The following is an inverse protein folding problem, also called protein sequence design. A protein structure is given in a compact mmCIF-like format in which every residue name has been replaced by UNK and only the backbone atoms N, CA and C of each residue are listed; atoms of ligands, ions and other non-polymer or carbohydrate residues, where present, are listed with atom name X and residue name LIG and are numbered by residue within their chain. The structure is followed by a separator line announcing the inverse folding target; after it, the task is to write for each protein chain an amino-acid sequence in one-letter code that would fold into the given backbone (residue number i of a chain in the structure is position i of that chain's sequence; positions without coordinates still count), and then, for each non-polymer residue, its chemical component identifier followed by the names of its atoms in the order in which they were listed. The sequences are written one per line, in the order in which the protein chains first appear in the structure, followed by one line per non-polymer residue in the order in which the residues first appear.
data_IF_336499760141
#
_entry.id   IF_336499760141
#
_cell.length_a   1.000
_cell.length_b   1.000
_cell.length_c   1.000
_cell.angle_alpha   90.00
_cell.angle_beta   90.00
_cell.angle_gamma   90.00
#
_symmetry.space_group_name_H-M   'P 1'
#
loop_
_entity.id
_entity.type
_entity.pdbx_description
1 polymer ?
#
# COMPACT_ATOMS: atom_id res chain seq x y z
N UNK A 1 23.67 -13.02 21.64
CA UNK A 1 24.40 -12.27 20.95
C UNK A 1 23.53 -12.42 19.63
N UNK A 2 22.79 -11.74 18.71
CA UNK A 2 22.33 -11.44 17.64
C UNK A 2 23.23 -11.32 16.76
N UNK A 3 24.11 -11.75 15.89
CA UNK A 3 24.64 -11.24 14.47
C UNK A 3 23.69 -10.23 13.81
N UNK A 4 23.54 -9.24 13.76
CA UNK A 4 23.30 -8.41 12.78
C UNK A 4 24.34 -8.60 11.54
N UNK A 5 23.39 -9.25 10.28
CA UNK A 5 24.65 -9.39 9.51
C UNK A 5 24.14 -8.28 8.19
N UNK A 6 24.86 -7.21 8.67
CA UNK A 6 24.66 -5.72 7.68
C UNK A 6 24.26 -6.21 6.25
N UNK A 7 24.68 -7.57 5.62
CA UNK A 7 24.09 -7.39 4.60
C UNK A 7 22.38 -7.88 3.95
N UNK A 8 21.68 -7.88 4.79
CA UNK A 8 20.23 -7.59 5.32
C UNK A 8 19.53 -7.05 5.31
N UNK A 9 19.88 -5.69 4.97
CA UNK A 9 19.16 -4.44 4.68
C UNK A 9 18.80 -4.57 3.29
N UNK A 10 18.04 -5.12 3.10
CA UNK A 10 17.34 -5.74 1.73
C UNK A 10 16.94 -4.87 1.27
N UNK A 11 17.32 -4.86 -0.47
CA UNK A 11 16.85 -3.83 -1.36
C UNK A 11 15.35 -3.21 -1.19
N UNK A 12 14.63 -3.99 -0.24
CA UNK A 12 13.13 -3.69 -0.03
C UNK A 12 13.24 -1.87 0.95
N UNK A 13 13.92 -2.07 1.95
CA UNK A 13 14.66 -0.95 2.63
C UNK A 13 14.83 0.09 2.21
N UNK A 14 15.94 -0.08 1.02
CA UNK A 14 16.26 0.89 0.29
C UNK A 14 15.72 1.67 -0.93
N UNK A 15 14.86 0.75 -1.55
CA UNK A 15 13.07 1.28 -2.37
C UNK A 15 12.65 2.01 -1.33
N UNK A 16 12.11 1.50 -0.46
CA UNK A 16 11.23 2.49 0.71
C UNK A 16 11.55 3.61 0.93
N UNK A 17 12.59 3.60 0.96
CA UNK A 17 13.38 4.99 1.38
C UNK A 17 13.54 5.64 0.93
N UNK A 18 14.09 5.61 -0.91
CA UNK A 18 13.85 6.51 -1.42
C UNK A 18 12.56 6.55 -2.16
N UNK A 19 11.43 5.67 -2.21
CA UNK A 19 10.53 6.40 -2.85
C UNK A 19 9.93 7.38 -1.43
N UNK A 20 9.87 7.24 -0.24
CA UNK A 20 9.86 8.05 0.54
C UNK A 20 9.76 9.65 0.46
N UNK A 21 11.48 9.16 0.07
CA UNK A 21 11.62 10.36 0.06
C UNK A 21 11.89 11.47 -1.30
N UNK A 22 11.43 10.58 -2.24
CA UNK A 22 10.90 10.80 -3.74
C UNK A 22 9.34 11.88 -3.39
N UNK A 23 8.51 10.81 -2.82
CA UNK A 23 7.17 11.23 -2.81
C UNK A 23 6.86 12.56 -1.92
N UNK A 24 7.76 12.56 -0.54
CA UNK A 24 7.83 13.79 -0.03
C UNK A 24 8.29 15.47 -0.73
N UNK A 25 9.63 14.86 -1.68
CA UNK A 25 10.15 16.18 -2.51
C UNK A 25 9.22 16.29 -4.04
N UNK A 26 8.64 15.54 -4.16
CA UNK A 26 7.72 16.04 -5.28
C UNK A 26 6.50 16.43 -4.87
N UNK A 27 5.12 15.69 -3.99
CA UNK A 27 4.57 16.47 -3.18
C UNK A 27 4.93 17.75 -2.69
N UNK A 28 5.96 17.76 -2.04
CA UNK A 28 6.70 19.10 -1.75
C UNK A 28 6.86 20.56 -2.79
N UNK A 29 7.23 20.28 -3.46
CA UNK A 29 7.37 20.71 -4.69
C UNK A 29 6.04 21.31 -5.83
N UNK A 30 5.17 20.24 -5.48
CA UNK A 30 3.94 20.51 -6.18
C UNK A 30 2.73 21.53 -5.39
N UNK A 31 3.67 22.50 -3.89
CA UNK A 31 2.71 22.26 -2.80
C UNK A 31 1.44 21.97 -2.38
N UNK A 32 1.31 21.08 -2.01
CA UNK A 32 0.35 19.98 -1.46
C UNK A 32 0.55 20.12 -0.07
N UNK A 33 -0.78 20.50 0.60
CA UNK A 33 -1.02 19.85 1.68
C UNK A 33 -0.84 18.90 2.16
N UNK A 34 -0.17 18.59 3.72
CA UNK A 34 0.27 17.47 3.98
C UNK A 34 1.05 16.47 3.61
N UNK A 35 1.85 17.13 2.51
CA UNK A 35 2.88 16.25 1.78
C UNK A 35 3.77 15.10 2.07
N UNK A 36 3.95 15.15 3.56
CA UNK A 36 4.52 13.99 4.37
C UNK A 36 3.59 12.86 4.43
N UNK A 37 2.43 12.93 4.19
CA UNK A 37 1.78 11.92 4.25
C UNK A 37 1.53 10.59 2.58
N UNK A 38 2.09 11.92 1.96
CA UNK A 38 2.77 10.98 0.35
C UNK A 38 3.85 9.29 1.09
N UNK A 39 4.56 9.80 1.97
CA UNK A 39 5.49 8.88 2.51
C UNK A 39 4.71 7.63 3.11
N UNK A 40 4.29 7.94 3.70
CA UNK A 40 3.39 6.78 4.37
C UNK A 40 2.18 6.33 3.17
N UNK A 41 1.75 6.62 2.52
CA UNK A 41 1.12 6.32 1.36
C UNK A 41 1.83 5.08 0.28
N UNK A 42 3.35 5.45 0.14
CA UNK A 42 4.35 4.95 -0.92
C UNK A 42 4.19 3.61 0.15
N UNK A 43 5.21 3.97 1.68
CA UNK A 43 5.35 2.84 2.39
C UNK A 43 4.32 1.31 2.17
N UNK A 44 2.90 2.36 2.28
CA UNK A 44 2.11 0.55 2.76
C UNK A 44 1.75 0.28 1.04
N UNK A 45 2.06 0.85 0.00
CA UNK A 45 1.74 0.60 -1.18
C UNK A 45 3.07 -0.16 -2.00
N UNK A 46 4.42 -0.13 -1.32
CA UNK A 46 5.36 -1.02 -1.80
C UNK A 46 4.81 -2.34 -1.06
N UNK A 47 4.66 -3.55 -2.53
CA UNK A 47 4.48 -4.79 -2.04
C UNK A 47 5.52 -5.97 -2.50
N UNK A 48 5.58 -7.35 -2.76
CA UNK A 48 6.96 -7.73 -2.79
C UNK A 48 6.53 -8.83 -4.55
N UNK A 49 5.37 -8.57 -4.67
CA UNK A 49 4.83 -9.18 -5.77
C UNK A 49 4.67 -8.18 -6.93
N UNK A 50 4.92 -8.29 -8.03
CA UNK A 50 4.24 -7.65 -9.05
C UNK A 50 2.61 -7.57 -9.61
N UNK A 51 2.35 -8.72 -9.91
CA UNK A 51 0.86 -8.67 -10.04
C UNK A 51 0.11 -8.82 -9.33
N UNK A 52 0.32 -8.80 -7.58
CA UNK A 52 -0.67 -8.48 -6.84
C UNK A 52 -0.38 -6.96 -6.78
N UNK A 53 0.13 -6.61 -6.78
CA UNK A 53 1.34 -4.88 -6.88
C UNK A 53 -0.08 -3.75 -7.36
N UNK A 54 -0.70 -3.80 -8.55
CA UNK A 54 -1.52 -3.47 -9.75
C UNK A 54 -2.68 -3.43 -9.26
N UNK A 55 -3.32 -4.88 -8.40
CA UNK A 55 -4.47 -4.77 -7.80
C UNK A 55 -4.85 -4.17 -7.12
N UNK A 56 -3.78 -4.02 -5.88
CA UNK A 56 -3.69 -3.67 -4.50
C UNK A 56 -3.29 -2.42 -5.01
N UNK A 57 -2.66 -1.49 -5.81
CA UNK A 57 -2.91 0.08 -5.77
C UNK A 57 -4.39 0.52 -6.60
N UNK A 58 -4.89 -0.15 -7.29
CA UNK A 58 -6.32 0.09 -7.70
C UNK A 58 -7.37 -0.22 -6.36
N UNK A 59 -7.02 -1.33 -5.62
CA UNK A 59 -7.96 -1.12 -4.74
C UNK A 59 -8.06 0.14 -3.50
N UNK A 60 -6.73 0.54 -3.13
CA UNK A 60 -6.25 1.69 -2.70
C UNK A 60 -6.89 2.77 -3.20
N UNK A 61 -6.91 3.33 -4.41
CA UNK A 61 -7.60 4.24 -5.28
C UNK A 61 -8.54 4.39 -4.81
N UNK A 62 -9.65 3.62 -5.28
CA UNK A 62 -11.17 2.98 -5.32
C UNK A 62 -11.47 3.42 -3.64
N UNK A 63 -10.82 2.93 -2.58
CA UNK A 63 -11.04 2.79 -1.16
C UNK A 63 -10.77 4.40 -0.68
N UNK A 64 -9.72 5.17 -1.58
CA UNK A 64 -9.32 6.42 -0.70
C UNK A 64 -10.43 7.53 -1.43
N UNK A 65 -10.74 7.36 -2.77
CA UNK A 65 -11.62 8.39 -3.33
C UNK A 65 -12.81 7.92 -2.92
N UNK A 66 -13.54 6.64 -1.98
CA UNK A 66 -14.37 6.50 -1.99
C UNK A 66 -14.67 7.25 -0.24
N UNK A 67 -13.81 6.62 0.75
CA UNK A 67 -13.65 7.74 1.97
C UNK A 67 -13.44 8.99 2.02
N UNK A 68 -13.11 9.54 0.59
CA UNK A 68 -12.64 11.07 0.46
C UNK A 68 -14.31 12.12 0.10
N UNK A 69 -14.65 10.82 -0.68
CA UNK A 69 -16.69 11.89 -0.99
C UNK A 69 -17.23 11.26 0.06
N UNK A 70 -17.66 10.04 0.75
CA UNK A 70 -18.24 9.74 2.13
C UNK A 70 -17.64 10.74 3.13
N UNK A 71 -16.65 10.80 3.70
CA UNK A 71 -15.61 11.59 4.76
C UNK A 71 -16.38 13.10 4.50
N UNK A 72 -16.30 13.38 3.17
CA UNK A 72 -16.31 14.72 3.48
C UNK A 72 -17.87 15.42 3.08
N UNK A 73 -18.50 14.36 2.57
CA UNK A 73 -20.24 14.55 2.92
C UNK A 73 -20.70 14.84 3.97
N UNK A 74 -20.45 13.64 4.88
CA UNK A 74 -21.08 13.23 6.33
C UNK A 74 -20.59 14.26 6.92
N UNK A 75 -18.99 14.86 7.21
CA UNK A 75 -19.00 15.94 7.99
C UNK A 75 -19.49 17.01 7.77
N UNK A 76 -19.52 17.35 5.91
CA UNK A 76 -20.12 18.48 5.88
C UNK A 76 -21.65 18.50 6.58
N UNK A 77 -22.35 17.10 6.41
CA UNK A 77 -23.19 17.45 7.27
C UNK A 77 -24.05 17.42 8.62
N UNK A 78 -22.85 16.51 9.33
CA UNK A 78 -22.78 16.43 11.06
C UNK A 78 -21.63 17.12 11.23
N UNK A 79 -20.59 17.75 10.62
CA UNK A 79 -19.84 18.21 11.25
C UNK A 79 -18.54 17.37 12.14
N UNK A 80 -17.17 18.26 12.27
CA UNK A 80 -15.91 17.84 12.36
C UNK A 80 -15.95 17.11 13.89
N UNK A 81 -16.73 15.86 14.17
CA UNK A 81 -16.84 15.62 15.83
C UNK A 81 -16.36 14.27 15.95
N UNK A 82 -15.47 13.73 16.76
CA UNK A 82 -15.04 12.43 16.75
C UNK A 82 -15.94 11.09 16.52
N UNK A 83 -17.23 11.74 17.02
CA UNK A 83 -18.31 10.75 17.36
C UNK A 83 -18.62 10.24 15.91
N UNK A 84 -19.05 10.75 14.72
CA UNK A 84 -18.66 10.87 13.49
C UNK A 84 -17.76 10.64 12.64
N UNK A 85 -16.98 10.56 13.35
CA UNK A 85 -15.34 10.23 12.57
C UNK A 85 -15.78 8.54 12.77
N UNK A 86 -16.05 8.40 14.21
CA UNK A 86 -16.14 6.92 14.52
C UNK A 86 -17.18 6.38 13.82
N UNK A 87 -18.34 7.10 13.78
CA UNK A 87 -19.71 6.46 12.51
C UNK A 87 -19.42 6.58 11.03
N UNK A 88 -18.29 7.28 10.89
CA UNK A 88 -17.57 7.29 9.31
C UNK A 88 -17.13 5.74 9.47
N UNK A 89 -15.82 5.56 10.10
CA UNK A 89 -15.22 4.02 10.09
C UNK A 89 -15.98 2.84 10.37
N UNK A 90 -16.75 2.87 10.95
CA UNK A 90 -17.97 1.83 11.45
C UNK A 90 -18.92 1.79 9.77
N UNK A 91 -19.24 2.53 9.21
CA UNK A 91 -20.21 2.38 7.56
C UNK A 91 -19.06 1.97 6.83
N UNK A 92 -18.09 2.74 6.77
CA UNK A 92 -16.97 2.54 5.76
C UNK A 92 -16.13 1.35 5.46
N UNK A 93 -15.36 0.13 6.60
CA UNK A 93 -15.32 -0.48 7.08
C UNK A 93 -16.01 -1.93 5.85
N UNK A 94 -17.06 -1.99 6.33
CA UNK A 94 -18.35 -3.11 5.18
C UNK A 94 -18.07 -2.76 4.12
N UNK A 95 -18.33 -1.43 4.10
CA UNK A 95 -18.40 -1.14 2.46
C UNK A 95 -17.91 -1.33 1.59
N UNK A 96 -16.27 -1.54 2.45
CA UNK A 96 -14.86 -1.97 1.66
C UNK A 96 -14.93 -3.30 1.78
N UNK A 97 -15.23 -4.40 2.11
CA UNK A 97 -15.75 -5.96 2.10
C UNK A 97 -16.51 -6.11 1.20
N UNK A 98 -17.70 -5.34 0.86
CA UNK A 98 -18.92 -5.59 -0.12
C UNK A 98 -17.61 -5.34 -1.32
N UNK A 99 -17.33 -4.25 -1.31
CA UNK A 99 -16.56 -3.89 -2.85
C UNK A 99 -15.74 -4.56 -3.03
N UNK A 100 -14.98 -5.20 -1.77
CA UNK A 100 -13.22 -5.74 -2.07
C UNK A 100 -12.22 -5.04 -2.33
N UNK A 101 -12.45 -4.26 -1.57
CA UNK A 101 -11.40 -3.23 -1.45
C UNK A 101 -10.45 -2.82 -0.12
N UNK A 102 -10.76 -4.02 0.61
CA UNK A 102 -10.05 -3.46 2.05
C UNK A 102 -8.56 -3.52 1.89
N UNK A 103 -7.90 -3.71 1.22
CA UNK A 103 -6.53 -3.27 0.89
C UNK A 103 -6.07 -1.91 1.05
N UNK A 104 -7.07 -0.78 0.84
CA UNK A 104 -7.09 0.61 0.91
C UNK A 104 -7.39 0.83 2.39
N UNK A 105 -7.94 0.20 3.22
CA UNK A 105 -8.91 0.83 4.29
C UNK A 105 -7.69 1.49 5.27
N UNK A 106 -6.46 0.99 5.38
CA UNK A 106 -5.30 1.82 6.08
C UNK A 106 -5.22 3.04 5.62
N UNK A 107 -5.15 3.24 4.33
CA UNK A 107 -5.14 4.15 3.64
C UNK A 107 -5.20 5.53 3.55
N UNK A 108 -6.95 4.46 3.85
CA UNK A 108 -8.15 5.47 3.96
C UNK A 108 -8.42 6.32 4.93
N UNK A 109 -8.16 5.35 6.12
CA UNK A 109 -7.90 6.01 7.51
C UNK A 109 -7.08 7.65 7.41
N UNK A 110 -6.21 7.41 7.00
CA UNK A 110 -4.99 8.35 6.83
C UNK A 110 -5.73 9.47 6.31
N UNK A 111 -6.78 9.45 4.99
CA UNK A 111 -7.19 10.52 4.02
C UNK A 111 -8.23 10.97 5.22
N UNK A 112 -8.92 9.97 5.65
CA UNK A 112 -9.92 10.80 6.92
C UNK A 112 -9.10 11.77 7.77
N UNK A 113 -8.52 11.20 8.15
CA UNK A 113 -7.65 12.29 9.53
C UNK A 113 -7.53 13.67 8.62
N UNK A 114 -6.96 13.64 7.40
CA UNK A 114 -6.94 14.89 6.81
C UNK A 114 -8.18 15.40 7.05
N UNK A 115 -8.81 15.14 5.66
CA UNK A 115 -10.05 15.83 6.20
C UNK A 115 -10.90 16.35 7.62
N UNK A 116 -10.88 15.14 8.60
CA UNK A 116 -11.17 15.83 9.69
C UNK A 116 -10.54 16.92 10.15
N UNK A 117 -9.34 17.03 10.40
CA UNK A 117 -8.09 18.17 10.98
C UNK A 117 -8.35 19.23 9.57
N UNK A 118 -8.86 19.43 8.35
CA UNK A 118 -8.79 20.06 7.90
C UNK A 118 -9.72 21.49 8.44
N UNK A 119 -9.48 23.02 8.50
CA UNK A 119 -10.39 23.82 9.05
C UNK A 119 -11.71 24.09 7.85
N UNK A 120 -11.71 23.86 7.35
CA UNK A 120 -12.97 23.85 5.93
C UNK A 120 -13.05 22.45 4.74
N UNK A 121 -13.62 22.00 4.69
CA UNK A 121 -14.51 21.10 3.51
C UNK A 121 -14.12 21.84 2.22
N UNK A 122 -13.51 22.07 1.52
CA UNK A 122 -14.05 22.63 0.22
C UNK A 122 -13.42 22.04 -0.85
N UNK A 123 -13.61 22.44 -2.32
CA UNK A 123 -12.74 21.99 -3.68
C UNK A 123 -11.59 21.42 -3.46
N UNK A 124 -11.09 22.49 -2.85
CA UNK A 124 -9.41 23.06 -2.75
C UNK A 124 -8.49 21.48 -1.82
N UNK A 125 -9.05 21.19 -0.96
CA UNK A 125 -8.92 19.99 -0.09
C UNK A 125 -9.04 19.22 -0.91
N UNK A 126 -10.35 18.33 -1.71
CA UNK A 126 -10.63 17.40 -2.20
C UNK A 126 -9.39 17.34 -3.42
N UNK A 127 -9.38 18.19 -3.99
CA UNK A 127 -7.68 18.11 -5.31
C UNK A 127 -7.02 17.89 -4.44
N UNK A 128 -6.29 18.61 -3.73
CA UNK A 128 -5.20 18.60 -2.74
C UNK A 128 -4.84 16.99 -2.62
N UNK A 129 -6.10 16.50 -2.13
CA UNK A 129 -6.10 15.21 -1.31
C UNK A 129 -6.14 14.22 -2.79
N UNK A 130 -6.77 14.31 -3.40
CA UNK A 130 -6.71 13.31 -5.28
C UNK A 130 -5.07 13.39 -5.40
N UNK A 131 -4.78 15.02 -5.94
CA UNK A 131 -2.86 15.21 -6.41
C UNK A 131 -1.99 14.31 -5.33
N UNK A 132 -2.59 14.10 -3.86
CA UNK A 132 -1.32 13.14 -2.94
C UNK A 132 -1.79 11.78 -3.38
N UNK A 133 -2.93 11.22 -3.36
CA UNK A 133 -3.07 10.44 -3.70
C UNK A 133 -2.68 9.82 -5.34
N UNK A 134 -2.95 10.45 -6.41
CA UNK A 134 -1.81 10.23 -7.37
C UNK A 134 -0.30 10.43 -7.55
N UNK A 135 0.26 11.23 -6.60
CA UNK A 135 1.48 11.19 -6.84
C UNK A 135 2.62 9.96 -5.70
N UNK A 136 1.18 9.57 -4.42
CA UNK A 136 1.79 8.68 -3.68
C UNK A 136 1.97 7.06 -3.91
N UNK A 137 0.46 7.12 -5.05
CA UNK A 137 0.04 5.35 -5.37
C UNK A 137 1.43 5.62 -6.82
N UNK A 138 1.71 6.51 -7.79
CA UNK A 138 2.36 6.43 -9.00
C UNK A 138 3.73 6.06 -8.32
N UNK A 139 4.42 6.90 -7.09
CA UNK A 139 5.81 6.53 -6.80
C UNK A 139 6.16 5.36 -6.58
N UNK A 140 4.74 4.70 -5.73
CA UNK A 140 5.21 3.19 -5.06
C UNK A 140 4.56 2.00 -6.50
N UNK A 141 4.05 2.58 -7.33
CA UNK A 141 4.15 2.07 -8.31
C UNK A 141 5.11 1.59 -9.16
N UNK A 142 5.90 2.94 -9.55
CA UNK A 142 6.77 2.79 -9.87
C UNK A 142 8.42 2.42 -9.74
N UNK A 143 8.54 2.36 -8.01
CA UNK A 143 8.98 1.35 -7.19
C UNK A 143 8.48 -0.08 -7.04
N UNK A 144 7.52 -0.46 -7.24
CA UNK A 144 7.20 -1.83 -7.55
C UNK A 144 7.64 -2.60 -8.82
N UNK A 145 7.27 -1.66 -9.56
CA UNK A 145 7.94 -1.90 -11.38
C UNK A 145 9.52 -2.31 -11.23
N UNK A 146 10.15 -1.43 -10.36
CA UNK A 146 11.95 -1.53 -10.61
C UNK A 146 12.35 -3.08 -10.02
N UNK A 147 11.52 -3.31 -9.18
CA UNK A 147 11.68 -4.93 -8.36
C UNK A 147 11.30 -6.02 -9.53
N UNK A 148 12.84 -6.59 -9.48
CA UNK A 148 13.42 -7.67 -9.90
C UNK A 148 12.18 -8.84 -9.14
N UNK A 149 11.90 -9.80 -10.25
CA UNK A 149 10.88 -10.53 -9.21
C UNK A 149 11.33 -11.79 -8.52
N UNK A 150 10.86 -11.47 -7.60
CA UNK A 150 11.40 -12.85 -6.55
C UNK A 150 10.44 -14.33 -7.33
N UNK A 151 9.93 -13.68 -7.88
CA UNK A 151 8.84 -15.08 -8.93
C UNK A 151 9.60 -16.21 -9.54
N UNK A 152 10.89 -15.14 -9.98
CA UNK A 152 11.97 -15.89 -10.37
C UNK A 152 12.96 -16.72 -9.41
N UNK A 153 12.99 -16.58 -8.51
CA UNK A 153 13.82 -17.19 -7.66
C UNK A 153 13.00 -17.99 -7.06
N UNK A 154 11.39 -18.03 -6.68
CA UNK A 154 10.61 -19.19 -5.93
C UNK A 154 10.30 -19.85 -6.81
N UNK A 155 9.99 -20.06 -8.23
CA UNK A 155 9.88 -20.95 -9.17
C UNK A 155 11.81 -21.72 -9.06
N UNK A 156 12.50 -21.09 -9.35
CA UNK A 156 13.85 -21.89 -9.20
C UNK A 156 13.78 -22.78 -7.88
N UNK A 157 13.42 -22.14 -7.00
CA UNK A 157 13.66 -23.20 -5.79
C UNK A 157 12.50 -24.22 -5.55
N UNK A 158 11.38 -23.95 -6.34
CA UNK A 158 10.02 -25.05 -6.43
C UNK A 158 10.67 -25.95 -7.30
N UNK A 159 11.17 -25.59 -8.37
CA UNK A 159 11.90 -26.43 -9.26
C UNK A 159 13.28 -27.53 -8.73
N UNK A 160 14.03 -26.73 -7.84
CA UNK A 160 14.88 -27.45 -7.07
C UNK A 160 14.64 -28.71 -6.48
N UNK A 161 13.29 -28.38 -5.34
CA UNK A 161 12.98 -28.62 -4.50
C UNK A 161 11.94 -30.08 -4.84
N UNK A 162 11.21 -29.55 -6.35
CA UNK A 162 10.25 -31.01 -7.02
C UNK A 162 11.44 -32.02 -7.66
N UNK A 163 12.64 -31.31 -7.94
CA UNK A 163 13.65 -32.35 -8.40
C UNK A 163 14.55 -33.17 -7.35
N UNK A 164 14.67 -32.92 -6.18
CA UNK A 164 15.15 -33.31 -5.25
C UNK A 164 14.59 -34.40 -4.73
N UNK A 165 12.82 -34.39 -4.45
CA UNK A 165 11.86 -35.52 -4.13
C UNK A 165 11.75 -36.28 -5.01
N UNK A 166 12.13 -36.47 -6.45
CA UNK A 166 11.86 -37.05 -7.72
C UNK A 166 13.17 -38.08 -7.38
N UNK A 167 14.57 -37.55 -7.17
CA UNK A 167 15.58 -38.42 -6.82
C UNK A 167 15.43 -38.97 -5.62
N UNK A 168 15.38 -38.58 -4.50
CA UNK A 168 15.01 -39.34 -3.40
C UNK A 168 14.04 -40.27 -3.72
N UNK A 169 13.17 -40.61 -3.72
CA UNK A 169 11.72 -41.29 -4.59
C UNK A 169 12.38 -42.34 -5.40
N UNK A 170 13.20 -41.98 -6.19
CA UNK A 170 13.75 -43.06 -7.68
C UNK A 170 14.94 -43.84 -6.87
N UNK A 171 15.52 -43.09 -5.72
CA UNK A 171 16.73 -44.01 -5.22
C UNK A 171 15.80 -45.30 -3.95
N UNK A 172 14.41 -44.43 -3.32
CA UNK A 172 13.87 -45.33 -2.62
C UNK A 172 13.60 -46.46 -3.58
N UNK A 173 13.34 -46.59 -4.49
CA UNK A 173 12.45 -47.65 -5.59
C UNK A 173 13.50 -48.20 -5.90
N UNK A 174 15.15 -48.33 -6.18
CA UNK A 174 15.70 -48.86 -6.49
C UNK A 174 16.77 -50.02 -4.67
N UNK A 175 16.42 -49.09 -3.94
CA UNK A 175 16.42 -49.89 -2.72
C UNK A 175 15.49 -50.75 -2.15
N UNK A 176 14.44 -50.54 -2.30
CA UNK A 176 13.53 -51.64 -1.87
C UNK A 176 12.69 -52.74 -3.06
N UNK A 177 14.21 -53.07 -4.19
CA UNK A 177 14.29 -54.22 -4.86
C UNK A 177 15.29 -54.99 -4.35
#
# INVERSE_FOLDING_TARGET
MLKLNPYKIGFRTVKTAVGMTLGVIICKLLGLDNYASSAILVVLCIKHTKMHSVQAILSRLVSCLLILFLGSAIFSLLGQHAFVLGLIVLLFIPLTVVLNVQEGVITSCVILLHVFNAKAINGHLILNEIMLLIVGLGIAFLMNLMMPSLDKKLNHFKQDIENQITEIRSEERRVGK
#
